data_IF_369044711230
#
_entry.id   IF_369044711230
#
_cell.length_a   1.000
_cell.length_b   1.000
_cell.length_c   1.000
_cell.angle_alpha   90.00
_cell.angle_beta   90.00
_cell.angle_gamma   90.00
#
_symmetry.space_group_name_H-M   'P 1'
#
loop_
_entity.id
_entity.type
_entity.pdbx_description
1 polymer ?
#
# COMPACT_ATOMS: atom_id res chain seq x y z
N UNK A 1 -23.22 7.03 -6.60
CA UNK A 1 -22.92 5.84 -6.00
C UNK A 1 -22.51 6.25 -4.39
N UNK A 2 -23.02 5.08 -3.41
CA UNK A 2 -22.40 5.90 -2.21
C UNK A 2 -21.57 4.22 -1.54
N UNK A 3 -21.64 3.20 -2.18
CA UNK A 3 -20.43 2.45 -2.00
C UNK A 3 -18.94 2.51 -1.53
N UNK A 4 -18.92 2.46 -0.33
CA UNK A 4 -17.08 2.17 -0.06
C UNK A 4 -16.47 1.05 -0.86
N UNK A 5 -15.22 1.39 -1.44
CA UNK A 5 -14.80 0.80 -2.22
C UNK A 5 -13.18 0.67 -1.47
N UNK A 6 -12.06 -0.46 -1.46
CA UNK A 6 -10.87 -0.45 -1.04
C UNK A 6 -10.31 -0.80 -2.23
N UNK A 7 -9.81 0.17 -2.97
CA UNK A 7 -8.78 -0.19 -4.52
C UNK A 7 -7.24 -0.82 -3.48
N UNK A 8 -6.87 -1.86 -4.42
CA UNK A 8 -5.54 -2.24 -4.46
C UNK A 8 -4.99 -1.93 -5.32
N UNK A 9 -3.37 -2.12 -5.72
CA UNK A 9 -2.77 -2.19 -6.56
C UNK A 9 -1.69 -2.98 -7.46
N UNK A 10 -2.43 -3.67 -8.73
CA UNK A 10 -2.31 -4.69 -8.98
C UNK A 10 -0.73 -4.98 -9.77
N UNK A 11 -0.42 -6.01 -10.29
CA UNK A 11 0.63 -5.95 -10.88
C UNK A 11 1.56 -4.99 -12.37
N UNK A 12 0.08 -4.84 -13.20
CA UNK A 12 -0.03 -4.26 -14.46
C UNK A 12 -0.15 -2.95 -14.63
N UNK A 13 -0.34 -2.21 -13.22
CA UNK A 13 -0.43 -0.69 -13.19
C UNK A 13 0.60 0.22 -13.53
N UNK A 14 2.13 -0.36 -13.70
CA UNK A 14 2.91 -0.12 -14.33
C UNK A 14 3.83 -0.17 -15.24
N UNK A 15 4.11 0.67 -15.93
CA UNK A 15 4.96 0.51 -17.15
C UNK A 15 6.67 0.39 -16.77
N UNK A 16 7.53 -0.30 -17.11
CA UNK A 16 7.34 -1.49 -17.30
C UNK A 16 5.99 -2.09 -16.12
N UNK A 17 5.80 -4.13 -16.90
CA UNK A 17 4.86 -4.46 -15.89
C UNK A 17 5.83 -4.88 -14.57
N UNK A 18 5.33 -4.97 -13.41
CA UNK A 18 5.49 -5.90 -12.32
C UNK A 18 6.31 -4.97 -11.66
N UNK A 19 6.83 -3.80 -12.52
CA UNK A 19 8.39 -3.05 -11.63
C UNK A 19 7.63 -1.96 -10.56
N UNK A 20 7.53 -1.90 -9.45
CA UNK A 20 7.55 -1.36 -8.22
C UNK A 20 8.90 -0.84 -7.32
N UNK A 21 9.20 0.09 -7.56
CA UNK A 21 10.79 0.46 -7.57
C UNK A 21 10.63 0.62 -6.41
N UNK A 22 11.43 0.94 -4.97
CA UNK A 22 11.45 1.36 -3.68
C UNK A 22 11.35 2.61 -3.49
N UNK A 23 11.09 3.73 -2.57
CA UNK A 23 11.22 4.82 -2.25
C UNK A 23 13.06 5.09 -2.49
N UNK A 24 12.89 6.50 -2.72
CA UNK A 24 14.54 7.14 -2.29
C UNK A 24 15.62 6.22 -4.05
N UNK A 25 14.57 5.66 -5.05
CA UNK A 25 15.99 5.18 -6.13
C UNK A 25 15.43 6.80 -6.90
N UNK A 26 16.84 6.94 -7.84
CA UNK A 26 16.23 8.02 -8.52
C UNK A 26 15.32 8.31 -9.63
N UNK A 27 15.02 9.32 -9.04
CA UNK A 27 13.73 9.84 -9.77
C UNK A 27 13.28 9.20 -12.08
N UNK A 28 14.36 8.68 -12.23
CA UNK A 28 14.45 8.49 -13.96
C UNK A 28 14.24 6.79 -13.86
N UNK A 29 13.95 6.60 -12.18
CA UNK A 29 13.96 4.72 -12.44
C UNK A 29 12.76 5.01 -11.25
N UNK A 30 12.28 5.77 -10.95
CA UNK A 30 11.08 5.66 -9.87
C UNK A 30 9.96 5.43 -10.70
N UNK A 31 9.06 4.40 -9.76
CA UNK A 31 7.60 4.20 -10.38
C UNK A 31 6.21 4.49 -9.67
N UNK A 32 6.52 5.85 -8.66
CA UNK A 32 5.80 6.53 -7.90
C UNK A 32 4.90 7.17 -8.56
N UNK A 33 5.06 7.45 -9.57
CA UNK A 33 3.99 8.01 -10.63
C UNK A 33 2.70 6.88 -10.50
N UNK A 34 2.99 6.14 -10.27
CA UNK A 34 1.04 4.90 -10.59
C UNK A 34 0.72 5.16 -9.34
N UNK A 35 1.45 5.55 -7.68
CA UNK A 35 1.13 5.36 -6.43
C UNK A 35 0.41 7.19 -6.75
N UNK A 36 0.71 8.33 -7.11
CA UNK A 36 0.05 9.72 -7.23
C UNK A 36 -1.35 9.76 -8.11
N UNK A 37 -0.98 8.91 -9.39
CA UNK A 37 -2.03 9.07 -10.25
C UNK A 37 -3.28 8.22 -9.78
N UNK A 38 -2.79 7.02 -8.66
CA UNK A 38 -4.13 6.21 -8.43
C UNK A 38 -4.68 7.67 -7.23
N UNK A 39 -3.84 7.69 -6.50
CA UNK A 39 -4.31 8.54 -5.27
C UNK A 39 -5.41 10.00 -5.55
N UNK A 40 -4.82 10.72 -7.24
CA UNK A 40 -6.19 11.27 -7.52
C UNK A 40 -7.03 10.65 -7.32
N UNK A 41 -7.17 9.45 -8.31
CA UNK A 41 -8.43 8.72 -8.71
C UNK A 41 -9.19 8.11 -7.79
N UNK A 42 -8.84 7.46 -6.56
CA UNK A 42 -9.12 7.21 -5.17
C UNK A 42 -9.22 7.80 -4.22
N UNK A 43 -9.11 9.47 -3.77
CA UNK A 43 -9.05 10.32 -3.30
C UNK A 43 -9.78 10.04 -2.58
N UNK A 44 -11.59 9.60 -2.66
CA UNK A 44 -12.69 9.42 -2.21
C UNK A 44 -12.62 8.36 -1.24
N UNK A 45 -11.85 7.40 -1.56
CA UNK A 45 -11.68 6.16 -0.78
C UNK A 45 -11.05 5.79 0.16
N UNK A 46 -9.69 6.51 -0.43
CA UNK A 46 -8.39 6.40 0.96
C UNK A 46 -8.63 7.31 1.96
N UNK A 47 -8.65 7.08 2.80
CA UNK A 47 -8.82 8.25 4.12
C UNK A 47 -7.37 9.13 4.03
N UNK A 48 -7.81 10.35 4.86
CA UNK A 48 -7.06 11.38 4.41
C UNK A 48 -5.69 11.15 5.23
N UNK A 49 -6.00 10.29 6.40
CA UNK A 49 -4.70 9.71 8.06
C UNK A 49 -4.00 8.73 6.57
N UNK A 50 -4.79 7.77 5.76
CA UNK A 50 -3.43 6.72 5.27
C UNK A 50 -3.41 6.98 3.59
N UNK A 51 -3.59 8.47 3.32
CA UNK A 51 -2.84 8.71 2.07
C UNK A 51 -1.29 9.21 2.09
N UNK A 52 -0.91 9.47 3.30
CA UNK A 52 0.78 9.39 3.39
C UNK A 52 1.18 8.25 3.09
N UNK A 53 0.76 7.03 3.30
CA UNK A 53 1.37 5.36 3.46
C UNK A 53 0.82 5.07 1.49
N UNK A 54 -0.13 5.10 1.31
CA UNK A 54 -0.76 4.75 0.28
C UNK A 54 0.49 5.45 -0.79
N UNK A 55 0.78 7.29 -0.84
CA UNK A 55 1.58 7.72 -1.43
C UNK A 55 3.25 7.22 -1.44
N UNK A 56 3.36 6.74 -0.47
CA UNK A 56 4.96 6.52 -0.07
C UNK A 56 5.39 5.07 -0.74
N UNK A 57 4.43 3.67 -0.90
CA UNK A 57 4.68 2.61 -1.07
C UNK A 57 2.99 1.86 -1.09
N UNK A 58 1.91 2.41 -1.87
CA UNK A 58 0.50 1.73 -2.61
C UNK A 58 -0.15 1.46 -1.05
N UNK A 59 0.15 0.72 -0.05
CA UNK A 59 0.04 0.36 0.88
C UNK A 59 -1.12 1.31 1.64
N UNK A 60 -1.97 0.96 2.53
CA UNK A 60 -2.99 1.96 3.15
C UNK A 60 -3.63 1.14 4.31
N UNK A 61 -4.40 1.54 5.30
CA UNK A 61 -5.91 0.85 5.60
C UNK A 61 -6.54 1.96 6.10
N UNK A 62 -7.55 1.32 6.60
CA UNK A 62 -9.10 2.12 7.04
C UNK A 62 -9.84 1.54 7.69
N UNK A 63 -9.80 2.34 8.81
CA UNK A 63 -10.92 2.00 10.33
C UNK A 63 -12.19 2.39 9.53
N UNK A 64 -13.11 0.98 9.86
CA UNK A 64 -14.66 1.11 9.36
C UNK A 64 -15.39 1.11 10.12
N UNK A 65 -15.51 0.65 11.99
CA UNK A 65 -15.79 1.60 13.03
C UNK A 65 -14.60 1.11 14.04
N UNK A 66 -14.96 0.92 15.25
CA UNK A 66 -14.45 1.09 16.90
C UNK A 66 -13.86 -0.37 16.39
N UNK A 67 -14.56 -1.34 16.09
CA UNK A 67 -13.96 -3.03 16.18
C UNK A 67 -13.82 -3.52 14.97
N UNK A 68 -13.42 -2.65 13.79
CA UNK A 68 -13.41 -3.20 12.66
C UNK A 68 -12.49 -2.61 11.84
N UNK A 69 -11.17 -3.36 11.20
CA UNK A 69 -10.27 -1.96 9.90
C UNK A 69 -10.05 -2.82 8.72
N UNK A 70 -9.96 -2.85 8.13
CA UNK A 70 -9.22 -2.99 6.55
C UNK A 70 -8.11 -2.68 6.56
N UNK A 71 -7.07 -3.64 6.39
CA UNK A 71 -5.66 -3.30 6.12
C UNK A 71 -5.32 -3.56 4.63
N UNK A 72 -5.11 -2.48 3.75
CA UNK A 72 -4.47 -3.05 2.06
C UNK A 72 -2.64 -3.50 1.90
N UNK A 73 -2.19 -4.45 1.87
CA UNK A 73 -1.23 -4.17 1.22
C UNK A 73 -0.71 -4.07 -0.44
N UNK A 74 0.23 -3.76 -0.37
CA UNK A 74 0.58 -3.94 -2.05
C UNK A 74 2.10 -5.09 -2.25
N UNK A 75 1.06 -5.81 -2.62
CA UNK A 75 2.04 -7.40 -2.79
C UNK A 75 2.71 -7.57 -3.68
N UNK A 76 3.03 -6.20 -4.65
CA UNK A 76 3.81 -5.69 -5.80
C UNK A 76 5.25 -6.24 -4.90
N UNK A 77 5.37 -5.36 -3.83
CA UNK A 77 7.04 -5.47 -3.38
C UNK A 77 7.25 -6.77 -2.40
N UNK A 78 6.39 -7.72 -2.57
CA UNK A 78 7.16 -9.07 -2.87
C UNK A 78 6.70 -10.19 -3.64
N UNK A 79 6.31 -9.41 -4.89
CA UNK A 79 5.82 -9.86 -6.08
C UNK A 79 7.61 -10.70 -6.77
N UNK A 80 7.75 -12.10 -6.97
CA UNK A 80 8.74 -13.05 -7.46
C UNK A 80 9.27 -11.85 -9.08
N UNK A 81 8.35 -11.41 -9.87
CA UNK A 81 8.90 -10.46 -11.00
C UNK A 81 8.77 -9.02 -10.70
N UNK A 82 8.76 -9.06 -9.49
CA UNK A 82 9.47 -7.41 -9.12
C UNK A 82 10.75 -6.99 -9.50
N UNK A 83 11.27 -6.51 -10.12
CA UNK A 83 12.47 -7.08 -10.32
C UNK A 83 13.93 -6.01 -9.22
N UNK A 84 12.94 -5.24 -8.58
CA UNK A 84 13.61 -4.33 -7.95
C UNK A 84 13.69 -4.61 -6.28
N UNK A 85 13.10 -6.60 -6.09
CA UNK A 85 13.37 -7.21 -5.36
C UNK A 85 14.88 -7.31 -4.94
N UNK A 86 15.78 -7.77 -5.88
CA UNK A 86 17.20 -7.42 -6.35
C UNK A 86 17.88 -6.97 -5.78
N UNK A 87 17.42 -5.02 -5.73
CA UNK A 87 18.33 -4.22 -5.19
C UNK A 87 17.71 -4.30 -3.45
N UNK A 88 16.51 -4.45 -3.15
CA UNK A 88 15.90 -4.19 -1.74
C UNK A 88 14.86 -5.16 -1.55
N UNK A 89 15.79 -6.52 -0.83
CA UNK A 89 14.84 -7.72 -0.72
C UNK A 89 14.07 -7.84 1.01
N UNK A 90 14.69 -6.70 1.84
CA UNK A 90 14.19 -6.97 2.95
C UNK A 90 13.17 -6.00 3.58
N UNK A 91 11.76 -6.13 4.07
CA UNK A 91 11.04 -5.63 3.85
C UNK A 91 10.83 -4.79 3.30
N UNK A 92 10.63 -4.22 2.00
CA UNK A 92 10.97 -3.05 0.74
C UNK A 92 9.62 -2.46 1.45
N UNK A 93 9.97 -0.98 1.70
CA UNK A 93 9.03 0.20 2.38
C UNK A 93 8.65 0.02 3.49
N UNK A 94 9.58 -1.24 4.22
CA UNK A 94 8.87 -1.38 5.71
C UNK A 94 7.75 -1.88 5.52
N UNK A 95 6.80 -2.27 5.08
CA UNK A 95 5.23 -2.79 4.85
C UNK A 95 4.83 -3.86 5.85
N UNK A 96 5.92 -4.69 5.90
CA UNK A 96 6.02 -5.91 6.87
C UNK A 96 5.90 -5.27 8.26
N UNK A 97 6.76 -4.82 8.70
CA UNK A 97 7.04 -3.75 10.23
C UNK A 97 5.85 -3.03 9.92
N UNK A 98 5.04 -2.20 9.19
CA UNK A 98 4.24 -1.40 9.69
C UNK A 98 2.46 -2.20 9.69
N UNK A 99 2.90 -3.33 8.88
CA UNK A 99 1.79 -4.07 9.22
C UNK A 99 1.74 -4.86 10.41
N UNK A 100 2.97 -5.67 10.68
CA UNK A 100 2.95 -5.83 12.32
C UNK A 100 2.08 -4.78 13.67
N UNK A 101 2.98 -3.59 12.90
CA UNK A 101 2.36 -2.06 14.02
C UNK A 101 0.92 -2.30 13.92
N UNK A 102 0.37 -2.04 12.78
CA UNK A 102 -1.41 -1.87 12.57
C UNK A 102 -1.97 -2.75 13.33
N UNK A 103 -1.29 -4.37 13.00
CA UNK A 103 -2.17 -5.48 13.89
C UNK A 103 -1.92 -5.87 15.04
N UNK A 104 -0.82 -5.50 15.81
CA UNK A 104 -0.68 -4.90 17.68
C UNK A 104 -1.74 -3.90 17.83
N UNK A 105 -1.99 -2.51 16.85
CA UNK A 105 -2.46 -1.55 17.24
C UNK A 105 -3.97 -2.31 17.10
N UNK A 106 -4.83 -3.03 16.68
CA UNK A 106 -6.08 -3.33 16.27
C UNK A 106 -5.73 -4.45 17.37
N UNK A 107 -5.09 -5.64 17.62
CA UNK A 107 -5.13 -6.48 18.92
C UNK A 107 -5.56 -5.67 20.36
N UNK A 108 -5.03 -4.72 20.67
CA UNK A 108 -4.87 -4.01 21.56
C UNK A 108 -6.34 -3.07 22.16
N UNK A 109 -6.93 -3.27 21.07
CA UNK A 109 -8.31 -2.18 20.99
C UNK A 109 -9.50 -3.48 20.16
N UNK A 110 -9.23 -4.24 20.42
CA UNK A 110 -10.30 -5.59 20.28
C UNK A 110 -10.83 -5.45 18.64
N UNK A 111 -10.00 -5.07 17.95
CA UNK A 111 -10.35 -4.82 16.19
C UNK A 111 -10.01 -5.72 15.59
N UNK A 112 -11.27 -6.49 14.71
CA UNK A 112 -10.85 -7.54 13.76
C UNK A 112 -10.81 -6.78 12.93
N UNK A 113 -9.53 -7.52 11.72
CA UNK A 113 -9.09 -7.01 10.54
C UNK A 113 -9.35 -7.92 9.27
N UNK A 114 -9.99 -7.32 8.22
CA UNK A 114 -9.38 -8.20 6.79
C UNK A 114 -8.28 -7.25 6.34
N UNK A 115 -7.77 -8.32 5.44
CA UNK A 115 -6.45 -7.97 5.12
C UNK A 115 -6.94 -8.41 3.64
#
# INVERSE_FOLDING_TARGET
PRATIFPVVGNHETHPVNLFSPPGVPPKFSTDWVYASAAKAWSRWIPPESMHNFLYAGFYDRVINPHFRVIVLNTNLCYTFNFWQMYEDKDPSGQLRWLATELQKSEDLDQKVHI
#
